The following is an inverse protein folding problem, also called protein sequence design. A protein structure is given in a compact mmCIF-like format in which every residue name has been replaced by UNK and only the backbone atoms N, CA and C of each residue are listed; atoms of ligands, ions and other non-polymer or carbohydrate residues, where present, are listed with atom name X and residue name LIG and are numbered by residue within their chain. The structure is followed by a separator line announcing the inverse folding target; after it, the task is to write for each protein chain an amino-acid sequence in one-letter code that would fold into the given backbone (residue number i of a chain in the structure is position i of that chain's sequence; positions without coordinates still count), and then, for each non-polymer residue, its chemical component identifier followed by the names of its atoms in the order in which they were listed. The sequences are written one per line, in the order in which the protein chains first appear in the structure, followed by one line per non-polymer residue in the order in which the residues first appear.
data_IF_570073152964
#
_entry.id   IF_570073152964
#
_cell.length_a   1.000
_cell.length_b   1.000
_cell.length_c   1.000
_cell.angle_alpha   90.00
_cell.angle_beta   90.00
_cell.angle_gamma   90.00
#
_symmetry.space_group_name_H-M   'P 1'
#
loop_
_entity.id
_entity.type
_entity.pdbx_description
1 polymer ?
#
# COMPACT_ATOMS: atom_id res chain seq x y z
N UNK A 1 22.79 4.86 8.46
CA UNK A 1 21.90 6.04 8.49
C UNK A 1 21.87 6.93 7.38
N UNK A 2 22.95 7.80 7.59
CA UNK A 2 23.05 8.77 6.53
C UNK A 2 22.64 8.49 4.98
N UNK A 3 23.79 7.44 4.61
CA UNK A 3 24.16 6.79 3.43
C UNK A 3 22.39 6.47 2.91
N UNK A 4 21.90 5.72 3.77
CA UNK A 4 20.33 5.00 3.31
C UNK A 4 19.15 6.26 3.18
N UNK A 5 19.50 7.27 4.06
CA UNK A 5 18.29 8.79 3.06
C UNK A 5 18.91 9.05 2.04
N UNK A 6 20.22 9.52 1.80
CA UNK A 6 20.62 9.98 0.56
C UNK A 6 20.40 8.97 -0.84
N UNK A 7 20.15 7.72 -0.64
CA UNK A 7 19.63 6.87 -1.73
C UNK A 7 18.30 6.87 -2.22
N UNK A 8 17.73 7.06 -0.39
CA UNK A 8 15.67 7.34 -0.74
C UNK A 8 15.65 8.56 -1.46
N UNK A 9 15.94 9.91 -0.81
CA UNK A 9 16.36 10.76 -1.53
C UNK A 9 16.44 11.16 -3.00
N UNK A 10 17.21 10.46 -3.63
CA UNK A 10 17.44 10.17 -5.08
C UNK A 10 16.41 9.35 -5.62
N UNK A 11 16.23 8.32 -4.89
CA UNK A 11 14.75 7.57 -5.70
C UNK A 11 13.65 8.69 -6.08
N UNK A 12 13.34 9.02 -4.73
CA UNK A 12 12.40 9.89 -4.81
C UNK A 12 12.23 11.47 -5.41
N UNK A 13 13.54 11.88 -5.60
CA UNK A 13 13.84 13.00 -6.71
C UNK A 13 13.13 12.09 -8.36
N UNK A 14 14.11 10.92 -8.62
CA UNK A 14 13.47 10.71 -9.69
C UNK A 14 12.09 10.19 -10.70
N UNK A 15 11.56 9.70 -9.39
CA UNK A 15 10.25 9.95 -9.33
C UNK A 15 9.46 10.57 -9.00
N UNK A 16 9.88 12.33 -9.40
CA UNK A 16 9.40 13.71 -8.97
C UNK A 16 8.94 14.12 -8.26
N UNK A 17 9.24 13.46 -6.18
CA UNK A 17 9.08 13.88 -4.80
C UNK A 17 10.82 14.69 -4.73
N UNK A 18 10.44 16.01 -4.03
CA UNK A 18 11.46 16.67 -3.19
C UNK A 18 11.05 16.30 -1.88
N UNK A 19 12.04 15.46 -1.33
CA UNK A 19 11.39 15.03 0.12
C UNK A 19 12.03 16.36 0.85
N UNK A 20 12.72 17.12 0.76
CA UNK A 20 13.32 18.40 1.50
C UNK A 20 12.31 19.63 1.46
N UNK A 21 12.02 19.90 0.36
CA UNK A 21 11.05 20.90 0.20
C UNK A 21 9.57 20.75 0.50
N UNK A 22 9.10 19.35 0.67
CA UNK A 22 7.66 18.80 0.75
C UNK A 22 7.18 18.22 2.24
N UNK A 23 7.96 18.86 2.93
CA UNK A 23 7.89 18.63 4.33
C UNK A 23 7.48 16.97 4.52
N UNK A 24 8.06 16.20 3.84
CA UNK A 24 7.87 14.74 4.02
C UNK A 24 8.61 13.87 5.15
N UNK A 25 8.41 13.16 5.81
CA UNK A 25 8.48 12.39 6.90
C UNK A 25 9.44 11.52 6.57
N UNK A 26 10.89 11.15 7.10
CA UNK A 26 11.39 9.78 6.57
C UNK A 26 11.33 8.87 7.93
N UNK A 27 11.05 7.86 8.24
CA UNK A 27 11.82 6.88 8.98
C UNK A 27 12.58 5.91 8.83
N UNK A 28 13.17 5.37 9.81
CA UNK A 28 14.57 4.37 9.46
C UNK A 28 14.00 3.62 10.51
N UNK A 29 13.79 2.03 10.32
CA UNK A 29 13.94 1.29 11.85
C UNK A 29 14.42 -0.18 11.49
N UNK A 30 14.77 -0.87 11.90
CA UNK A 30 15.76 -2.25 11.91
C UNK A 30 14.24 -3.50 12.31
N UNK A 31 14.06 -4.00 10.94
CA UNK A 31 13.71 -5.14 11.27
C UNK A 31 14.31 -6.72 10.55
N UNK A 32 14.72 -7.03 11.50
CA UNK A 32 15.59 -8.39 11.31
C UNK A 32 16.58 -7.94 11.05
N UNK A 33 17.46 -8.59 9.67
CA UNK A 33 18.63 -8.21 9.39
C UNK A 33 18.24 -7.16 8.13
N UNK A 34 17.53 -6.46 8.06
CA UNK A 34 16.57 -5.47 7.30
C UNK A 34 17.07 -4.53 8.23
N UNK A 35 16.75 -3.04 7.41
CA UNK A 35 16.65 -1.59 7.70
C UNK A 35 15.46 -1.43 6.47
N UNK A 36 14.55 -1.06 7.24
CA UNK A 36 13.38 -0.57 6.22
C UNK A 36 12.90 0.90 6.45
N UNK A 37 13.34 2.02 5.53
CA UNK A 37 12.91 3.19 5.15
C UNK A 37 11.64 3.18 4.48
N UNK A 38 10.76 4.28 5.44
CA UNK A 38 9.17 4.67 5.05
C UNK A 38 9.92 6.32 4.54
N UNK A 39 9.27 6.80 3.62
CA UNK A 39 9.17 7.74 3.01
C UNK A 39 7.30 8.21 2.90
N UNK A 40 7.01 9.06 3.66
CA UNK A 40 5.43 9.53 3.81
C UNK A 40 5.03 10.59 3.16
N UNK A 41 4.14 10.75 2.36
CA UNK A 41 3.89 12.01 1.19
C UNK A 41 2.12 12.07 1.23
N UNK A 42 2.01 13.36 2.41
CA UNK A 42 0.41 13.47 2.30
C UNK A 42 0.16 13.83 0.58
N UNK A 43 -1.02 13.17 0.79
CA UNK A 43 -1.53 13.44 -0.52
C UNK A 43 -3.57 14.11 -0.60
N UNK A 44 -3.80 14.12 0.53
CA UNK A 44 -5.04 14.92 0.87
C UNK A 44 -5.03 15.44 2.07
N UNK A 45 -4.62 16.33 2.75
CA UNK A 45 -4.66 16.72 4.19
C UNK A 45 -5.86 18.37 4.36
N UNK A 46 -6.40 18.14 5.49
CA UNK A 46 -7.33 18.85 5.60
C UNK A 46 -7.10 19.11 7.20
N UNK A 47 -7.56 20.31 7.60
CA UNK A 47 -7.43 20.28 8.84
C UNK A 47 -6.52 19.61 10.04
N UNK A 48 -5.17 19.92 9.35
CA UNK A 48 -3.85 18.99 10.03
C UNK A 48 -4.29 17.49 10.10
N UNK A 49 -5.09 17.04 9.02
CA UNK A 49 -5.53 15.60 9.17
C UNK A 49 -5.09 14.91 7.87
N UNK A 50 -3.65 14.12 7.63
CA UNK A 50 -3.53 13.23 6.70
C UNK A 50 -4.27 12.21 6.11
N UNK A 51 -5.67 12.56 5.27
CA UNK A 51 -6.31 11.72 5.16
C UNK A 51 -6.10 11.07 4.46
N UNK A 52 -5.10 10.55 3.41
CA UNK A 52 -4.57 10.25 2.16
C UNK A 52 -3.26 10.25 2.07
N UNK A 53 -2.30 9.03 2.30
CA UNK A 53 -0.82 9.55 2.57
C UNK A 53 -0.30 8.16 1.58
N UNK A 54 0.26 8.75 0.81
CA UNK A 54 1.42 7.50 -0.21
C UNK A 54 2.61 7.33 0.44
N UNK A 55 2.51 5.84 1.09
CA UNK A 55 3.99 5.43 1.81
C UNK A 55 4.93 4.67 0.56
N UNK A 56 6.14 5.01 0.34
CA UNK A 56 7.23 4.30 -0.11
C UNK A 56 8.04 3.70 1.46
N UNK A 57 8.00 2.25 0.99
CA UNK A 57 9.20 1.58 1.89
C UNK A 57 9.84 0.68 1.37
N UNK A 58 11.03 1.08 1.53
CA UNK A 58 12.53 0.62 0.80
C UNK A 58 13.40 -0.36 2.06
N UNK A 59 13.59 -1.83 1.42
CA UNK A 59 14.18 -2.30 2.77
C UNK A 59 15.84 -2.64 2.24
N UNK A 60 16.97 -2.31 3.17
CA UNK A 60 17.96 -2.31 3.36
C UNK A 60 18.71 -3.33 3.41
N UNK A 61 19.88 -3.95 3.23
CA UNK A 61 20.46 -5.19 3.97
C UNK A 61 22.09 -4.54 3.82
N UNK A 62 22.59 -4.59 5.31
CA UNK A 62 23.77 -4.52 5.36
C UNK A 62 24.67 -5.07 4.74
N UNK A 63 26.17 -4.69 4.09
CA UNK A 63 26.91 -4.57 2.77
C UNK A 63 27.97 -4.77 3.48
N UNK A 64 29.41 -5.02 2.57
CA UNK A 64 30.51 -4.43 3.10
C UNK A 64 30.88 -3.03 2.74
N UNK A 65 30.09 -3.14 1.89
CA UNK A 65 30.71 -1.85 0.94
C UNK A 65 29.41 -0.53 1.32
N UNK A 66 28.86 -0.87 2.44
CA UNK A 66 27.41 0.02 2.76
C UNK A 66 26.45 -0.44 2.51
N UNK A 67 25.30 0.08 2.97
CA UNK A 67 23.65 -0.97 2.78
C UNK A 67 23.13 -0.84 1.36
N UNK A 68 22.78 -2.12 1.22
CA UNK A 68 21.89 -2.25 -0.31
C UNK A 68 20.62 -2.03 -0.31
N UNK A 69 19.81 -1.72 -1.23
CA UNK A 69 18.95 -1.34 -1.66
C UNK A 69 18.13 -3.04 -2.08
N UNK A 70 17.07 -3.95 -1.21
CA UNK A 70 16.83 -5.08 -1.32
C UNK A 70 15.10 -5.22 -2.40
N UNK A 71 14.80 -4.49 -1.58
CA UNK A 71 13.28 -4.06 -2.46
C UNK A 71 12.99 -3.28 -2.03
N UNK A 72 11.45 -2.66 -2.08
CA UNK A 72 10.42 -1.80 -2.08
C UNK A 72 8.91 -1.98 -2.26
N UNK A 73 8.29 -1.16 -1.81
CA UNK A 73 6.37 -1.46 -1.52
C UNK A 73 5.97 0.08 -1.83
N UNK A 74 4.97 0.52 -2.24
CA UNK A 74 4.52 1.21 -2.43
C UNK A 74 2.89 1.13 -1.74
N UNK A 75 2.50 2.02 -0.28
CA UNK A 75 1.30 1.28 0.41
C UNK A 75 0.90 3.03 0.37
N UNK A 76 -0.46 3.30 -0.26
CA UNK A 76 -1.81 4.36 -0.03
C UNK A 76 -2.22 4.00 1.40
N UNK A 77 -1.94 4.85 2.39
CA UNK A 77 -2.72 4.73 3.64
C UNK A 77 -3.67 5.66 3.53
N UNK A 78 -5.19 5.24 4.24
CA UNK A 78 -6.29 5.98 4.30
C UNK A 78 -7.27 6.09 5.68
N UNK A 79 -7.38 6.96 6.02
CA UNK A 79 -8.59 7.34 7.29
C UNK A 79 -9.83 6.47 6.87
N UNK A 80 -10.48 5.74 7.07
CA UNK A 80 -11.62 5.72 7.08
C UNK A 80 -13.04 6.37 7.27
N UNK A 81 -12.20 7.66 8.01
CA UNK A 81 -13.11 8.63 7.88
C UNK A 81 -13.46 9.58 6.92
N UNK A 82 -12.67 9.63 6.02
CA UNK A 82 -12.49 10.55 4.75
C UNK A 82 -13.64 10.08 4.11
N UNK A 83 -14.01 8.82 4.21
CA UNK A 83 -15.05 8.57 3.35
C UNK A 83 -16.70 8.90 3.59
N UNK A 84 -16.42 9.53 4.56
CA UNK A 84 -17.87 10.73 5.05
C UNK A 84 -17.58 11.96 5.26
N UNK A 85 -16.54 12.70 5.40
CA UNK A 85 -16.10 14.04 5.51
C UNK A 85 -15.63 14.29 4.37
N UNK A 86 -15.85 14.04 3.17
CA UNK A 86 -15.22 14.77 2.07
C UNK A 86 -15.79 14.00 0.92
N UNK A 87 -15.90 15.20 -0.02
CA UNK A 87 -16.86 14.22 -1.44
C UNK A 87 -15.60 13.53 -2.29
N UNK A 88 -15.08 12.82 -1.50
CA UNK A 88 -13.63 12.25 -1.95
C UNK A 88 -13.86 10.60 -2.17
N UNK A 89 -15.09 10.22 -2.26
CA UNK A 89 -15.41 8.91 -3.06
C UNK A 89 -14.73 8.96 -4.51
N UNK A 90 -14.55 10.32 -5.35
CA UNK A 90 -14.24 10.82 -6.40
C UNK A 90 -12.08 10.89 -6.09
N UNK A 91 -12.29 11.87 -5.19
CA UNK A 91 -10.69 11.88 -5.30
C UNK A 91 -9.79 10.81 -4.68
N UNK A 92 -10.19 10.02 -3.70
CA UNK A 92 -9.10 9.10 -3.46
C UNK A 92 -9.45 7.99 -4.40
N UNK A 93 -10.11 7.73 -4.96
CA UNK A 93 -10.82 6.57 -6.39
C UNK A 93 -9.56 6.99 -7.58
N UNK A 94 -9.98 9.08 -7.86
CA UNK A 94 -8.89 9.91 -8.75
C UNK A 94 -7.39 9.32 -8.26
N UNK A 95 -7.11 9.41 -7.10
CA UNK A 95 -5.56 9.09 -6.57
C UNK A 95 -5.53 7.84 -6.90
N UNK A 96 -6.05 6.79 -6.93
CA UNK A 96 -5.45 5.60 -6.55
C UNK A 96 -5.64 4.90 -7.99
N UNK A 97 -7.06 5.55 -8.75
CA UNK A 97 -6.60 5.12 -10.72
C UNK A 97 -5.58 5.98 -10.95
N UNK A 98 -5.25 7.10 -11.23
CA UNK A 98 -4.26 7.72 -11.74
C UNK A 98 -2.80 6.69 -11.83
N UNK A 99 -2.43 6.40 -10.46
CA UNK A 99 -0.83 5.55 -10.09
C UNK A 99 -1.04 4.12 -10.76
N UNK A 100 -1.80 3.28 -10.94
CA UNK A 100 -2.19 1.96 -11.37
C UNK A 100 -3.51 1.36 -11.57
N UNK A 101 -3.93 0.85 -12.45
CA UNK A 101 -5.36 0.36 -12.58
C UNK A 101 -5.26 -0.65 -11.50
N UNK A 102 -4.88 -1.79 -10.74
CA UNK A 102 -4.47 -2.60 -9.61
C UNK A 102 -4.89 -1.64 -8.36
N UNK A 103 -4.18 -0.72 -7.74
CA UNK A 103 -4.42 0.36 -7.02
C UNK A 103 -6.04 0.94 -7.12
N UNK A 104 -6.27 1.56 -8.10
CA UNK A 104 -8.32 1.57 -9.11
C UNK A 104 -8.73 0.75 -7.73
N UNK A 105 -8.90 -0.72 -8.79
CA UNK A 105 -9.56 -1.65 -8.11
C UNK A 105 -9.29 -2.23 -7.24
N UNK A 106 -8.57 -1.79 -6.53
CA UNK A 106 -8.65 -1.82 -4.69
C UNK A 106 -9.20 -0.65 -4.27
N UNK A 107 -8.97 0.66 -4.99
CA UNK A 107 -10.10 1.71 -3.85
C UNK A 107 -11.28 1.50 -4.72
N UNK A 108 -11.37 1.20 -5.54
CA UNK A 108 -12.84 0.87 -6.08
C UNK A 108 -13.58 -0.58 -4.29
N UNK A 109 -12.95 -0.99 -4.24
CA UNK A 109 -13.52 -2.45 -3.76
C UNK A 109 -13.49 -2.11 -2.29
N UNK A 110 -12.56 -1.45 -1.93
CA UNK A 110 -12.07 -0.47 -0.12
C UNK A 110 -13.65 0.21 -0.06
N UNK A 111 -13.95 1.25 -0.73
CA UNK A 111 -14.93 2.33 -1.45
C UNK A 111 -16.39 1.44 -0.77
N UNK A 112 -16.62 0.38 -1.95
CA UNK A 112 -17.82 0.03 -1.77
C UNK A 112 -17.80 -1.25 0.08
N UNK A 113 -16.79 -1.18 0.28
CA UNK A 113 -16.29 -2.18 1.12
C UNK A 113 -16.93 -1.02 2.73
N UNK A 114 -16.46 0.07 2.73
CA UNK A 114 -16.61 1.33 3.52
C UNK A 114 -18.13 2.01 3.55
N UNK A 115 -18.05 2.04 2.62
CA UNK A 115 -20.09 2.38 1.84
C UNK A 115 -21.08 1.13 2.78
N UNK A 116 -20.95 -0.09 2.50
CA UNK A 116 -21.85 -1.02 3.41
C UNK A 116 -21.55 -0.44 4.56
N UNK A 117 -20.44 -0.76 5.40
CA UNK A 117 -19.97 -0.31 6.85
C UNK A 117 -20.37 0.24 7.56
N UNK A 118 -20.61 1.43 6.75
CA UNK A 118 -20.70 3.52 7.18
C UNK A 118 -22.98 3.07 7.39
N UNK A 119 -22.92 2.48 6.28
CA UNK A 119 -24.80 2.57 5.90
C UNK A 119 -25.28 1.24 7.13
N UNK A 120 -24.50 0.54 7.17
CA UNK A 120 -24.98 -0.51 8.01
C UNK A 120 -25.25 -0.27 9.66
N UNK A 121 -23.75 0.77 10.28
CA UNK A 121 -23.45 1.00 11.58
C UNK A 121 -24.89 2.87 11.53
N UNK A 122 -25.03 3.03 10.75
CA UNK A 122 -26.05 4.39 11.00
C UNK A 122 -26.90 4.45 9.81
N UNK A 123 -27.40 3.62 9.23
CA UNK A 123 -28.78 3.90 8.32
C UNK A 123 -28.32 4.96 7.33
N UNK A 124 -27.55 5.80 6.97
CA UNK A 124 -27.04 6.72 6.04
C UNK A 124 -26.53 6.33 5.50
N UNK A 125 -26.51 6.88 3.88
CA UNK A 125 -24.82 7.14 2.90
C UNK A 125 -23.90 7.55 3.30
N UNK A 126 -22.85 7.50 3.12
CA UNK A 126 -21.80 8.13 3.17
C UNK A 126 -21.91 9.88 2.34
N UNK A 127 -22.65 10.18 1.31
CA UNK A 127 -23.34 11.19 1.03
C UNK A 127 -24.50 12.10 1.89
N UNK A 128 -25.26 11.20 2.53
CA UNK A 128 -26.21 12.03 3.65
C UNK A 128 -25.54 12.12 4.87
N UNK A 129 -24.17 11.65 5.27
CA UNK A 129 -23.54 11.90 6.52
C UNK A 129 -22.55 13.10 6.21
N UNK A 130 -22.40 13.20 5.11
CA UNK A 130 -21.41 14.36 4.68
C UNK A 130 -22.31 15.73 4.49
N UNK A 131 -23.35 15.72 3.81
CA UNK A 131 -24.20 17.03 3.91
C UNK A 131 -24.95 16.88 5.48
N UNK A 132 -24.68 16.44 6.31
CA UNK A 132 -25.26 16.08 7.93
C UNK A 132 -24.04 15.39 8.61
N UNK A 133 -23.32 16.02 9.15
CA UNK A 133 -22.39 15.44 10.14
C UNK A 133 -22.94 14.79 11.46
N UNK A 134 -23.90 15.52 12.03
CA UNK A 134 -24.63 14.67 13.25
C UNK A 134 -25.75 13.68 12.91
N UNK A 135 -25.36 13.04 11.74
CA UNK A 135 -25.82 11.52 10.92
C UNK A 135 -24.63 10.64 11.71
N UNK A 136 -23.46 11.30 12.03
CA UNK A 136 -22.27 10.20 12.02
C UNK A 136 -21.99 10.23 13.62
N UNK A 137 -21.99 9.53 14.83
CA UNK A 137 -22.33 9.25 15.90
C UNK A 137 -20.87 9.03 16.37
N UNK A 138 -20.41 9.42 17.72
CA UNK A 138 -19.33 9.95 18.12
C UNK A 138 -18.59 9.10 17.98
N UNK A 139 -18.92 7.57 18.62
CA UNK A 139 -18.41 6.42 18.46
C UNK A 139 -17.67 5.65 17.63
N UNK A 140 -19.37 5.86 16.54
CA UNK A 140 -18.16 5.60 15.21
C UNK A 140 -17.36 6.13 14.36
N UNK A 141 -17.20 8.00 14.60
CA UNK A 141 -16.44 8.82 14.20
C UNK A 141 -14.75 8.73 14.78
N UNK A 142 -15.08 8.04 16.15
CA UNK A 142 -13.93 7.72 16.85
C UNK A 142 -13.23 6.85 16.16
N UNK A 143 -13.59 5.72 16.11
CA UNK A 143 -13.72 4.27 15.10
C UNK A 143 -13.03 4.36 13.96
N UNK A 144 -13.49 5.53 12.95
CA UNK A 144 -13.06 5.83 11.65
C UNK A 144 -11.17 6.63 11.82
N UNK A 145 -11.35 7.29 12.64
CA UNK A 145 -10.01 8.20 12.56
C UNK A 145 -8.79 7.60 13.76
N UNK A 146 -9.67 6.38 14.10
CA UNK A 146 -8.58 5.39 14.60
C UNK A 146 -7.77 4.23 13.73
N UNK A 147 -8.41 4.32 12.76
CA UNK A 147 -8.03 2.55 11.97
C UNK A 147 -7.59 3.49 10.53
N UNK A 148 -7.00 2.36 10.07
CA UNK A 148 -5.86 2.67 8.55
C UNK A 148 -6.61 1.71 7.95
N UNK A 149 -7.12 1.87 6.61
CA UNK A 149 -7.88 1.38 4.98
C UNK A 149 -6.31 1.25 4.50
N UNK A 150 -5.52 0.17 4.08
CA UNK A 150 -3.82 0.24 3.09
C UNK A 150 -4.19 -0.60 1.93
N UNK A 151 -3.70 0.05 0.77
CA UNK A 151 -4.10 0.14 -0.50
C UNK A 151 -2.77 -0.57 -0.46
N UNK A 152 -2.24 -1.56 -1.15
CA UNK A 152 -0.74 -2.24 -1.01
C UNK A 152 -0.47 -2.52 -2.35
N UNK A 153 0.34 -1.71 -2.40
CA UNK A 153 0.42 -1.76 -4.69
C UNK A 153 1.97 -2.23 -4.84
N UNK A 154 2.79 -1.75 -5.55
CA UNK A 154 4.02 -2.24 -6.03
C UNK A 154 4.42 -2.89 -4.83
N UNK A 155 5.13 -4.29 -5.26
CA UNK A 155 5.84 -4.96 -4.68
C UNK A 155 7.18 -5.66 -4.80
N UNK A 156 8.14 -5.00 -4.61
CA UNK A 156 9.00 -5.82 -5.73
C UNK A 156 10.68 -6.00 -4.89
N UNK A 157 10.87 -7.47 -5.25
CA UNK A 157 12.30 -7.50 -4.30
C UNK A 157 13.30 -7.71 -5.58
N UNK A 158 14.26 -7.23 -5.34
CA UNK A 158 15.49 -7.51 -6.23
C UNK A 158 15.79 -9.10 -6.63
N UNK A 159 15.87 -9.34 -7.16
CA UNK A 159 16.12 -10.95 -8.12
C UNK A 159 17.28 -11.87 -6.95
N UNK A 160 18.79 -11.03 -6.86
CA UNK A 160 19.40 -11.62 -5.84
C UNK A 160 19.08 -11.54 -4.44
N UNK A 161 17.77 -11.11 -4.06
CA UNK A 161 17.08 -10.71 -2.53
C UNK A 161 16.04 -11.58 -2.48
N UNK A 162 15.81 -12.37 -3.27
CA UNK A 162 14.11 -13.22 -3.86
C UNK A 162 14.49 -14.57 -2.57
N UNK A 163 13.84 -14.72 -1.66
CA UNK A 163 13.51 -16.19 -1.11
C UNK A 163 14.75 -15.56 0.31
N UNK A 164 15.19 -14.55 0.46
CA UNK A 164 15.72 -13.86 1.58
C UNK A 164 15.21 -13.72 2.61
N UNK A 165 13.78 -13.10 2.58
CA UNK A 165 13.13 -12.79 3.86
C UNK A 165 12.82 -10.67 3.52
N UNK A 166 13.15 -10.59 2.38
CA UNK A 166 12.81 -9.14 2.27
C UNK A 166 11.59 -8.75 2.42
N UNK A 167 10.68 -9.56 1.10
CA UNK A 167 9.23 -9.17 1.67
C UNK A 167 8.77 -9.06 3.15
N UNK A 168 9.05 -10.55 3.76
CA UNK A 168 8.10 -10.53 5.38
C UNK A 168 9.08 -9.59 6.18
N UNK A 169 10.01 -9.02 5.48
CA UNK A 169 10.45 -7.59 6.71
C UNK A 169 9.61 -6.48 6.25
N UNK A 170 9.85 -6.16 5.13
CA UNK A 170 8.77 -5.01 4.81
C UNK A 170 7.01 -5.18 5.27
N UNK A 171 6.47 -6.26 5.19
CA UNK A 171 5.16 -6.75 6.05
C UNK A 171 5.33 -6.48 7.08
N UNK A 172 6.16 -6.40 7.76
CA UNK A 172 6.49 -6.69 9.49
C UNK A 172 6.86 -5.44 9.92
N UNK A 173 7.43 -4.43 9.12
CA UNK A 173 7.20 -3.18 9.19
C UNK A 173 6.20 -2.54 8.91
N UNK A 174 5.26 -2.84 8.06
CA UNK A 174 3.85 -2.38 8.14
C UNK A 174 3.33 -2.48 9.32
N UNK A 175 2.98 -4.09 9.47
CA UNK A 175 2.27 -4.25 10.72
C UNK A 175 3.19 -3.18 12.21
N UNK A 176 4.36 -3.26 12.14
CA UNK A 176 4.62 -2.43 13.25
C UNK A 176 3.92 -0.67 12.97
N UNK A 177 4.38 -0.20 12.05
CA UNK A 177 3.58 0.90 12.14
C UNK A 177 2.49 1.32 11.96
N UNK A 178 1.22 0.64 10.94
CA UNK A 178 0.14 1.01 11.08
C UNK A 178 -0.86 -0.01 12.01
N UNK A 179 -0.37 -1.11 12.54
CA UNK A 179 -0.74 -1.89 13.64
C UNK A 179 -1.33 -2.95 13.15
N UNK A 180 -2.04 -4.00 13.61
CA UNK A 180 -2.60 -5.31 13.29
C UNK A 180 -4.46 -5.15 12.90
N UNK A 181 -4.61 -3.79 13.47
CA UNK A 181 -6.39 -3.77 13.35
C UNK A 181 -6.31 -3.16 11.87
N UNK A 182 -5.20 -2.81 10.82
CA UNK A 182 -5.56 -1.91 10.11
C UNK A 182 -5.91 -3.15 9.11
N UNK A 183 -7.15 -2.56 8.24
CA UNK A 183 -8.04 -3.18 7.26
C UNK A 183 -6.93 -2.96 5.68
N UNK A 184 -6.58 -4.50 5.22
CA UNK A 184 -5.32 -3.73 3.77
C UNK A 184 -5.78 -5.09 3.24
N UNK A 185 -5.63 -4.74 1.61
CA UNK A 185 -5.90 -5.29 0.59
C UNK A 185 -4.53 -5.10 -0.17
N UNK A 186 -4.16 -6.35 -1.03
CA UNK A 186 -2.80 -6.47 -2.08
C UNK A 186 -3.29 -7.43 -3.43
N UNK A 187 -2.76 -6.78 -4.55
CA UNK A 187 -2.40 -7.72 -5.27
C UNK A 187 -1.67 -9.30 -5.23
N UNK A 188 -1.81 -9.99 -5.64
CA UNK A 188 -0.93 -11.49 -5.91
C UNK A 188 -0.36 -11.33 -6.70
N UNK A 189 -0.29 -10.54 -7.75
CA UNK A 189 -0.01 -10.61 -8.76
C UNK A 189 1.68 -10.47 -9.10
N UNK A 190 2.62 -11.42 -9.65
CA UNK A 190 4.00 -11.72 -9.87
C UNK A 190 4.56 -10.47 -10.20
N UNK A 191 5.38 -9.29 -10.09
CA UNK A 191 5.73 -8.58 -10.38
C UNK A 191 7.51 -8.82 -10.99
N UNK A 192 7.68 -9.10 -12.14
CA UNK A 192 9.07 -8.82 -12.83
C UNK A 192 9.51 -7.64 -13.47
N UNK A 193 9.99 -7.25 -12.85
CA UNK A 193 11.02 -6.13 -13.97
C UNK A 193 12.49 -7.35 -13.93
N UNK A 194 13.32 -6.94 -14.95
CA UNK A 194 14.32 -7.03 -16.07
C UNK A 194 15.40 -6.30 -15.04
N UNK A 195 16.57 -6.89 -14.53
CA UNK A 195 17.37 -6.37 -13.77
C UNK A 195 17.97 -5.17 -14.76
N UNK A 196 18.24 -5.25 -16.18
CA UNK A 196 18.79 -3.82 -17.13
C UNK A 196 17.26 -3.07 -17.35
N UNK A 197 16.08 -3.35 -17.16
CA UNK A 197 15.42 -2.15 -17.03
C UNK A 197 15.25 -1.01 -15.44
N UNK A 198 16.38 -0.81 -14.91
CA UNK A 198 16.65 -0.63 -13.84
C UNK A 198 17.19 0.97 -13.95
N UNK A 199 16.88 1.62 -15.05
CA UNK A 199 16.97 2.98 -14.51
C UNK A 199 16.26 3.42 -14.05
N UNK A 200 16.16 4.19 -12.72
CA UNK A 200 15.38 4.63 -11.78
C UNK A 200 14.15 5.52 -12.45
N UNK A 201 14.46 6.08 -13.45
CA UNK A 201 13.25 6.82 -14.12
C UNK A 201 12.42 6.06 -14.81
N UNK A 202 11.86 5.04 -15.30
CA UNK A 202 11.29 4.23 -15.53
C UNK A 202 10.71 3.15 -14.80
N UNK A 203 10.03 4.01 -13.35
CA UNK A 203 9.13 3.16 -13.28
C UNK A 203 7.65 2.99 -13.33
N UNK A 204 7.51 3.57 -14.19
CA UNK A 204 6.42 3.34 -15.45
C UNK A 204 6.87 2.14 -15.70
N UNK A 205 6.09 1.29 -15.22
CA UNK A 205 6.20 -0.09 -15.62
C UNK A 205 5.62 -0.89 -17.06
N UNK A 206 6.69 -1.59 -17.60
CA UNK A 206 6.30 -2.48 -18.19
C UNK A 206 6.09 -3.72 -17.82
N UNK A 207 4.96 -4.13 -17.73
CA UNK A 207 5.31 -5.37 -16.77
C UNK A 207 5.53 -6.17 -18.32
N UNK A 208 6.42 -6.68 -18.17
CA UNK A 208 7.05 -7.90 -19.62
C UNK A 208 6.92 -8.78 -18.52
N UNK A 209 5.78 -9.97 -18.43
CA UNK A 209 5.41 -11.09 -17.88
C UNK A 209 6.51 -12.09 -19.10
N UNK A 210 7.09 -12.42 -18.18
CA UNK A 210 8.18 -13.48 -18.59
C UNK A 210 6.93 -14.64 -19.13
N UNK A 211 7.52 -15.11 -20.42
CA UNK A 211 7.46 -16.51 -20.82
C UNK A 211 6.93 -17.73 -20.14
N UNK A 212 6.50 -17.40 -18.75
CA UNK A 212 6.58 -18.41 -17.81
C UNK A 212 5.18 -19.82 -18.15
N UNK A 213 5.64 -20.92 -17.77
CA UNK A 213 4.22 -21.53 -17.86
C UNK A 213 3.33 -21.49 -16.68
N UNK A 214 2.20 -21.33 -17.13
CA UNK A 214 0.86 -21.20 -16.05
C UNK A 214 1.03 -22.07 -14.61
N UNK A 215 2.03 -23.13 -14.36
CA UNK A 215 2.88 -23.97 -13.30
C UNK A 215 3.20 -22.83 -12.17
N UNK A 216 4.39 -21.72 -12.87
CA UNK A 216 4.93 -21.25 -12.27
C UNK A 216 4.74 -19.49 -11.98
N UNK A 217 3.80 -19.18 -12.71
CA UNK A 217 2.71 -18.58 -11.87
C UNK A 217 1.52 -18.87 -11.05
N UNK A 218 1.24 -19.59 -10.82
CA UNK A 218 0.61 -20.41 -9.84
C UNK A 218 1.37 -20.85 -8.69
N UNK A 219 2.66 -21.02 -8.56
CA UNK A 219 3.08 -21.75 -7.42
C UNK A 219 3.69 -20.29 -6.71
N UNK A 220 3.69 -18.69 -7.80
CA UNK A 220 4.28 -17.68 -7.06
C UNK A 220 3.07 -17.44 -6.53
N UNK A 221 1.65 -16.97 -6.80
CA UNK A 221 0.81 -16.78 -6.33
C UNK A 221 0.54 -17.43 -4.99
N UNK A 222 0.30 -18.64 -4.66
CA UNK A 222 0.32 -19.56 -3.65
C UNK A 222 1.70 -18.79 -2.80
N UNK A 223 2.61 -19.08 -3.46
CA UNK A 223 4.16 -18.24 -2.00
C UNK A 223 3.32 -17.37 -1.43
N UNK A 224 3.09 -16.31 -2.22
CA UNK A 224 2.45 -15.03 -1.89
C UNK A 224 1.42 -15.20 -0.75
N UNK A 225 0.47 -15.76 -0.78
CA UNK A 225 -0.83 -16.15 -0.16
C UNK A 225 0.12 -16.70 1.48
N UNK A 226 0.77 -17.59 0.91
CA UNK A 226 1.51 -18.18 2.11
C UNK A 226 2.14 -17.34 3.02
N UNK A 227 2.75 -16.22 2.21
CA UNK A 227 3.44 -15.05 2.93
C UNK A 227 2.29 -14.59 3.94
N UNK A 228 1.27 -13.63 3.13
CA UNK A 228 0.03 -12.89 3.52
C UNK A 228 -0.08 -13.81 4.87
N UNK A 229 -0.68 -15.21 4.70
CA UNK A 229 -1.21 -15.99 5.80
C UNK A 229 -0.23 -15.75 7.02
N UNK A 230 0.79 -15.25 7.15
CA UNK A 230 1.60 -15.41 8.42
C UNK A 230 1.34 -14.25 9.19
N UNK A 231 0.69 -12.76 8.64
CA UNK A 231 0.41 -11.51 8.90
C UNK A 231 -1.14 -12.14 9.62
N UNK A 232 -1.81 -12.63 9.70
CA UNK A 232 -3.26 -12.71 10.28
C UNK A 232 -4.07 -13.62 9.30
N UNK A 233 -5.56 -13.76 9.71
CA UNK A 233 -7.05 -13.98 8.76
C UNK A 233 -6.74 -13.21 7.54
N UNK A 234 -6.65 -13.59 6.27
CA UNK A 234 -6.50 -13.35 5.24
C UNK A 234 -8.18 -14.03 4.07
N UNK A 235 -8.40 -13.31 3.78
CA UNK A 235 -9.60 -13.50 2.38
C UNK A 235 -8.79 -13.53 0.97
N UNK A 236 -9.16 -14.67 0.58
CA UNK A 236 -9.01 -14.48 -1.15
C UNK A 236 -9.79 -13.93 -2.01
N UNK A 237 -9.81 -13.36 -2.49
CA UNK A 237 -11.06 -12.54 -3.52
C UNK A 237 -10.76 -12.40 -4.86
N UNK A 238 -11.45 -12.49 -5.90
CA UNK A 238 -11.29 -11.94 -7.07
C UNK A 238 -12.05 -10.76 -7.48
N UNK A 239 -11.60 -9.96 -7.80
CA UNK A 239 -12.23 -8.33 -8.62
C UNK A 239 -12.29 -8.85 -9.93
N UNK A 240 -14.34 -8.99 -10.21
CA UNK A 240 -14.69 -9.66 -11.43
C UNK A 240 -14.65 -9.02 -12.26
N UNK A 241 -14.62 -7.70 -12.46
CA UNK A 241 -14.81 -6.40 -13.09
C UNK A 241 -13.50 -5.90 -14.17
N UNK A 242 -12.35 -6.58 -14.01
CA UNK A 242 -11.24 -5.49 -13.97
C UNK A 242 -10.30 -5.87 -14.72
N UNK A 243 -9.16 -4.83 -15.70
CA UNK A 243 -8.59 -5.41 -16.61
C UNK A 243 -7.03 -6.59 -16.27
N UNK A 244 -7.04 -6.92 -14.85
CA UNK A 244 -5.98 -7.46 -14.03
C UNK A 244 -6.37 -8.84 -13.72
N UNK A 245 -7.87 -9.25 -13.95
CA UNK A 245 -8.49 -10.25 -13.15
C UNK A 245 -7.75 -11.35 -13.44
N UNK A 246 -6.77 -11.85 -13.76
CA UNK A 246 -5.95 -13.01 -13.97
C UNK A 246 -5.59 -13.36 -12.62
N UNK A 247 -5.75 -13.01 -11.78
CA UNK A 247 -4.95 -12.95 -9.93
C UNK A 247 -6.22 -12.37 -9.05
N UNK A 248 -5.67 -13.32 -7.91
CA UNK A 248 -6.72 -12.59 -7.05
C UNK A 248 -5.46 -11.86 -5.93
N UNK A 249 -6.61 -11.15 -5.20
CA UNK A 249 -6.05 -10.25 -4.09
C UNK A 249 -6.24 -11.14 -2.62
N UNK A 250 -5.24 -10.60 -2.11
CA UNK A 250 -5.43 -10.61 -0.88
C UNK A 250 -6.03 -9.66 0.20
N UNK A 251 -7.02 -10.14 1.24
CA UNK A 251 -7.53 -9.15 2.52
C UNK A 251 -7.06 -8.89 3.64
N UNK A 252 -6.49 -8.92 4.17
CA UNK A 252 -6.62 -8.18 5.97
C UNK A 252 -7.92 -7.60 6.46
N UNK A 253 -9.01 -8.22 7.22
CA UNK A 253 -9.57 -7.62 7.98
C UNK A 253 -9.59 -6.85 8.96
N UNK A 254 -9.02 -6.16 9.96
CA UNK A 254 -8.84 -5.45 10.67
C UNK A 254 -10.22 -6.01 11.66
N UNK A 255 -11.12 -4.33 11.48
CA UNK A 255 -12.32 -4.06 11.52
C UNK A 255 -13.43 -4.00 11.00
N UNK A 256 -13.32 -3.86 10.07
CA UNK A 256 -14.08 -3.74 8.74
C UNK A 256 -14.52 -5.18 8.06
#
# INVERSE_FOLDING_TARGET
MHYMKDVVTNIMLDIGYDIEEDHNEIDIISVEKYYCVRVSIPRICEDDIDYLTNNYIFAFMAAEDGPRLCGRMQVYSIFPVAYVNIPMDREILMYTDGETADLGEMGLYMHNVMSKYIKKKTKHSCEEIHDDLDLLPEELFLELIEHRILLIGDIYVYESDRKKGCFTAMMKYLYQWFGQDSTWICNTSPVYLKEDEYEYREMKVGYDYPEKADSDIQLFVDTNINIFKKFGDIEIVTLSNMTSGEFPYVIHKGIF
#
